data_IF_770769567838
#
_entry.id   IF_770769567838
#
_cell.length_a   1.000
_cell.length_b   1.000
_cell.length_c   1.000
_cell.angle_alpha   90.00
_cell.angle_beta   90.00
_cell.angle_gamma   90.00
#
_symmetry.space_group_name_H-M   'P 1'
#
loop_
_entity.id
_entity.type
_entity.pdbx_description
1 polymer ?
#
# COMPACT_ATOMS: atom_id res chain seq x y z
N UNK A 1 -3.26 -33.47 3.41
CA UNK A 1 -2.35 -32.62 3.28
C UNK A 1 -1.58 -31.83 2.05
N UNK A 2 -1.65 -32.03 1.32
CA UNK A 2 -1.95 -31.25 -0.06
C UNK A 2 -2.61 -29.69 0.13
N UNK A 3 -3.52 -29.80 0.45
CA UNK A 3 -4.49 -28.98 0.74
C UNK A 3 -4.33 -27.92 1.79
N UNK A 4 -3.45 -28.78 3.01
CA UNK A 4 -3.08 -27.89 3.83
C UNK A 4 -1.59 -27.06 3.36
N UNK A 5 -0.83 -27.63 2.40
CA UNK A 5 0.17 -27.29 2.26
C UNK A 5 -0.27 -25.87 1.56
N UNK A 6 -1.50 -26.20 0.24
CA UNK A 6 -1.90 -25.30 -0.87
C UNK A 6 -2.18 -23.74 0.10
N UNK A 7 -3.18 -24.28 1.01
CA UNK A 7 -3.71 -22.98 1.53
C UNK A 7 -2.56 -22.20 2.67
N UNK A 8 -1.52 -23.18 2.99
CA UNK A 8 -0.52 -22.05 3.68
C UNK A 8 0.27 -21.58 2.96
N UNK A 9 0.91 -21.92 1.42
CA UNK A 9 1.95 -21.60 0.22
C UNK A 9 0.11 -20.30 -0.20
N UNK A 10 -0.77 -20.32 -0.30
CA UNK A 10 -1.54 -18.92 -0.47
C UNK A 10 -1.42 -18.15 0.45
N UNK A 11 -1.26 -18.47 1.53
CA UNK A 11 -1.16 -17.53 3.19
C UNK A 11 0.01 -16.52 2.80
N UNK A 12 0.94 -17.13 2.39
CA UNK A 12 2.66 -16.37 2.66
C UNK A 12 2.92 -15.99 1.19
N UNK A 13 2.09 -16.34 -0.04
CA UNK A 13 1.83 -15.37 -1.01
C UNK A 13 1.18 -14.19 -0.77
N UNK A 14 0.08 -14.14 -0.11
CA UNK A 14 -0.63 -12.86 -0.12
C UNK A 14 0.30 -11.79 0.90
N UNK A 15 0.99 -12.24 2.09
CA UNK A 15 1.58 -11.98 2.88
C UNK A 15 3.02 -11.41 2.16
N UNK A 16 3.31 -11.76 1.59
CA UNK A 16 4.40 -11.59 0.20
C UNK A 16 4.26 -10.35 -0.53
N UNK A 17 3.09 -10.26 -0.87
CA UNK A 17 2.48 -9.49 -1.76
C UNK A 17 2.20 -8.39 -1.11
N UNK A 18 1.91 -8.32 0.11
CA UNK A 18 1.56 -7.13 1.12
C UNK A 18 2.69 -6.62 1.46
N UNK A 19 3.53 -7.05 1.98
CA UNK A 19 5.10 -6.66 2.14
C UNK A 19 5.81 -5.90 0.74
N UNK A 20 5.71 -6.14 0.03
CA UNK A 20 5.81 -5.60 -1.51
C UNK A 20 5.08 -4.44 -1.69
N UNK A 21 3.63 -4.11 -1.34
CA UNK A 21 3.31 -3.23 -1.48
C UNK A 21 3.23 -2.19 -0.70
N UNK A 22 3.30 -2.27 0.39
CA UNK A 22 3.95 -1.74 1.70
C UNK A 22 5.66 -1.36 1.64
N UNK A 23 6.13 -1.80 0.59
CA UNK A 23 7.24 -1.34 0.02
C UNK A 23 7.45 -0.56 -0.57
N UNK A 24 6.62 -0.12 -1.41
CA UNK A 24 6.60 0.46 -2.96
C UNK A 24 5.67 1.63 -2.47
N UNK A 25 4.89 1.89 -1.52
CA UNK A 25 4.23 2.38 -1.00
C UNK A 25 5.48 3.92 0.18
N UNK A 26 6.83 2.96 0.35
CA UNK A 26 7.41 3.85 1.14
C UNK A 26 8.50 4.63 -0.07
N UNK A 27 8.49 4.50 -0.97
CA UNK A 27 8.86 5.59 -2.00
C UNK A 27 8.51 6.63 -2.20
N UNK A 28 6.84 6.81 -2.41
CA UNK A 28 6.42 7.96 -2.47
C UNK A 28 6.45 9.10 -1.36
N UNK A 29 5.89 8.03 -0.17
CA UNK A 29 6.34 8.89 0.99
C UNK A 29 7.71 9.23 1.61
N UNK A 30 8.64 8.90 1.41
CA UNK A 30 10.15 9.46 1.33
C UNK A 30 9.96 10.71 -0.09
N UNK A 31 9.67 10.38 -1.16
CA UNK A 31 9.79 11.86 -1.80
C UNK A 31 8.73 12.74 -1.51
N UNK A 32 8.28 12.40 -0.95
CA UNK A 32 7.26 13.52 -0.30
C UNK A 32 7.84 14.18 1.10
N UNK A 33 8.55 13.48 1.59
CA UNK A 33 9.09 13.73 2.88
C UNK A 33 10.67 14.60 2.34
N UNK A 34 11.20 14.14 1.61
CA UNK A 34 12.33 14.54 0.76
C UNK A 34 11.85 16.49 0.11
N UNK A 35 11.02 16.28 -0.92
CA UNK A 35 10.14 17.27 -1.20
C UNK A 35 10.19 18.32 -0.30
N UNK A 36 8.96 18.19 0.50
CA UNK A 36 8.95 19.16 1.79
C UNK A 36 10.64 19.64 2.64
N UNK A 37 11.22 18.67 2.73
CA UNK A 37 12.35 19.44 3.64
C UNK A 37 13.42 20.10 2.83
N UNK A 38 13.42 19.77 1.53
CA UNK A 38 14.10 20.83 0.23
C UNK A 38 13.23 22.08 0.18
N UNK A 39 11.94 22.34 0.17
CA UNK A 39 11.38 23.46 0.05
C UNK A 39 11.45 24.05 0.86
N UNK A 40 11.66 23.71 2.56
CA UNK A 40 11.85 24.24 3.98
C UNK A 40 13.17 24.82 3.69
N UNK A 41 14.20 23.98 3.41
CA UNK A 41 15.62 24.57 3.12
C UNK A 41 15.97 25.51 2.08
N UNK A 42 15.24 25.88 1.34
CA UNK A 42 15.66 26.82 0.33
C UNK A 42 14.65 27.90 0.49
N UNK A 43 13.52 27.59 1.54
CA UNK A 43 12.68 28.99 2.14
C UNK A 43 12.08 29.97 1.54
N UNK A 44 12.32 30.07 -0.39
CA UNK A 44 11.54 31.13 -1.32
C UNK A 44 10.39 30.44 -1.18
N UNK A 45 9.11 31.25 -1.75
CA UNK A 45 7.84 31.36 -2.20
C UNK A 45 7.79 30.33 -3.22
N UNK A 46 8.73 30.65 -4.22
CA UNK A 46 8.76 29.55 -5.94
C UNK A 46 8.83 27.91 -5.07
N UNK A 47 10.27 27.39 -4.43
CA UNK A 47 10.46 26.84 -3.60
C UNK A 47 9.62 25.83 -2.88
N UNK A 48 9.01 26.45 -2.31
CA UNK A 48 8.07 26.32 -1.00
C UNK A 48 6.89 25.53 -1.85
N UNK A 49 6.29 26.19 -2.45
CA UNK A 49 4.94 25.83 -3.95
C UNK A 49 5.34 24.91 -4.29
N UNK A 50 6.58 24.61 -5.11
CA UNK A 50 6.98 23.32 -5.76
C UNK A 50 7.05 22.41 -4.67
N UNK A 51 7.63 22.64 -3.79
CA UNK A 51 7.19 21.20 -2.68
C UNK A 51 6.09 20.71 -2.47
N UNK A 52 4.88 21.89 -2.04
CA UNK A 52 3.45 21.40 -1.91
C UNK A 52 3.21 20.48 -3.30
N UNK A 53 3.32 21.07 -4.18
CA UNK A 53 2.92 20.90 -5.75
C UNK A 53 3.09 19.29 -5.27
N UNK A 54 3.96 19.25 -5.34
CA UNK A 54 4.72 17.76 -5.25
C UNK A 54 4.57 16.66 -3.99
N UNK A 55 4.50 17.19 -2.90
CA UNK A 55 3.65 16.59 -2.31
C UNK A 55 2.48 16.16 -2.42
N UNK A 56 1.79 17.01 -3.22
CA UNK A 56 0.15 16.85 -3.42
C UNK A 56 0.12 15.41 -4.28
N UNK A 57 0.94 15.24 -5.76
CA UNK A 57 1.53 14.27 -6.34
C UNK A 57 1.80 13.10 -5.82
N UNK A 58 2.71 13.73 -4.79
CA UNK A 58 2.71 11.85 -3.48
C UNK A 58 2.32 11.63 -2.96
N UNK A 59 1.57 12.20 -2.65
CA UNK A 59 0.10 11.92 -1.36
C UNK A 59 -1.27 11.12 -2.00
N UNK A 60 -1.09 11.62 -3.38
CA UNK A 60 -2.05 10.86 -4.86
C UNK A 60 -1.96 9.68 -4.79
N UNK A 61 -0.29 9.79 -4.85
CA UNK A 61 0.43 8.16 -5.19
C UNK A 61 0.01 6.81 -3.91
N UNK A 62 0.05 8.20 -2.18
CA UNK A 62 0.22 7.22 -1.53
C UNK A 62 -1.41 6.55 -1.54
N UNK A 63 -2.79 7.17 -1.57
CA UNK A 63 -3.93 6.89 -1.23
C UNK A 63 -4.47 5.86 -2.56
N UNK A 64 -3.71 5.89 -3.84
CA UNK A 64 -3.88 4.88 -4.55
C UNK A 64 -3.62 3.34 -4.47
N UNK A 65 -1.97 3.41 -4.10
CA UNK A 65 -1.53 2.47 -3.53
C UNK A 65 -2.19 1.49 -2.35
N UNK A 66 -2.58 2.34 -1.54
CA UNK A 66 -3.47 2.16 -0.04
C UNK A 66 -4.87 1.33 -0.69
N UNK A 67 -5.26 1.72 -1.38
CA UNK A 67 -6.69 1.40 -1.61
C UNK A 67 -6.81 0.30 -2.59
N UNK A 68 -5.51 0.33 -3.47
CA UNK A 68 -5.27 -0.83 -4.12
C UNK A 68 -4.82 -2.34 -2.99
N UNK A 69 -4.34 -1.79 -2.02
CA UNK A 69 -4.20 -2.86 -1.02
C UNK A 69 -5.12 -3.27 0.00
N UNK A 70 -6.17 -2.01 -0.01
CA UNK A 70 -7.34 -2.73 0.82
C UNK A 70 -8.13 -3.19 -0.21
N UNK A 71 -8.91 -3.06 -1.22
CA UNK A 71 -9.12 -3.87 -2.37
C UNK A 71 -8.94 -5.46 -2.13
N UNK A 72 -7.28 -5.07 -2.58
CA UNK A 72 -6.99 -6.89 -2.33
C UNK A 72 -7.82 -7.38 -1.05
N UNK A 73 -7.69 -6.94 0.05
CA UNK A 73 -7.13 -7.51 1.67
C UNK A 73 -9.08 -7.76 1.47
N UNK A 74 -9.83 -7.00 1.28
CA UNK A 74 -11.48 -7.12 0.69
C UNK A 74 -11.80 -8.20 0.06
N UNK A 75 -10.92 -8.56 -1.20
CA UNK A 75 -11.53 -10.01 -1.53
C UNK A 75 -10.82 -11.08 -0.81
N UNK A 76 -9.80 -10.30 -0.09
CA UNK A 76 -9.03 -12.32 0.49
C UNK A 76 -9.97 -12.43 1.93
N UNK A 77 -10.92 -11.50 2.61
CA UNK A 77 -11.54 -11.28 3.44
C UNK A 77 -13.07 -11.90 3.02
N UNK A 78 -13.27 -11.78 2.30
CA UNK A 78 -14.44 -12.22 1.66
C UNK A 78 -14.11 -14.03 0.73
N UNK A 79 -13.19 -14.07 0.65
CA UNK A 79 -12.75 -15.34 0.38
C UNK A 79 -12.92 -16.44 1.16
N UNK A 80 -12.40 -15.88 1.93
CA UNK A 80 -12.21 -16.78 3.40
C UNK A 80 -13.50 -17.12 4.55
N UNK A 81 -14.57 -15.85 4.15
CA UNK A 81 -15.65 -15.47 4.95
C UNK A 81 -16.71 -16.80 4.27
N UNK A 82 -16.12 -16.75 2.61
CA UNK A 82 -16.87 -17.82 1.97
C UNK A 82 -16.34 -19.03 1.96
N UNK A 83 -15.34 -19.12 2.53
CA UNK A 83 -15.21 -20.98 2.15
C UNK A 83 -15.16 -21.42 3.99
N UNK A 84 -15.45 -20.26 4.74
CA UNK A 84 -15.89 -20.72 6.48
C UNK A 84 -17.22 -20.81 6.09
N UNK A 85 -18.21 -20.56 4.98
CA UNK A 85 -19.59 -20.70 5.13
C UNK A 85 -19.96 -22.11 4.42
N UNK A 86 -19.14 -22.48 3.66
CA UNK A 86 -19.09 -23.44 2.90
C UNK A 86 -18.79 -24.71 3.30
N UNK A 87 -17.69 -24.12 4.38
CA UNK A 87 -17.53 -25.78 5.49
C UNK A 87 -18.58 -25.73 6.68
N UNK A 88 -19.20 -24.75 7.10
CA UNK A 88 -19.46 -24.49 8.38
C UNK A 88 -21.19 -25.70 7.91
N UNK A 89 -21.29 -25.98 6.91
CA UNK A 89 -22.47 -26.90 6.20
C UNK A 89 -22.30 -28.52 6.72
#
# INVERSE_FOLDING_TARGET
MRAASTSVDHRDAMLQEMESRLHDLCQPLTTLQCRLELGQLCGDEVSLMEAVEGALVETAKLFQGIGMMRERLVREIGRAVGRAEADGD
#
